data_IF_080403196280
#
_entry.id   IF_080403196280
#
_cell.length_a   1.000
_cell.length_b   1.000
_cell.length_c   1.000
_cell.angle_alpha   90.00
_cell.angle_beta   90.00
_cell.angle_gamma   90.00
#
_symmetry.space_group_name_H-M   'P 1'
#
loop_
_entity.id
_entity.type
_entity.pdbx_description
1 polymer ?
#
# COMPACT_ATOMS: atom_id res chain seq x y z
N UNK A 1 -4.72 -34.00 5.24
CA UNK A 1 -3.46 -33.73 4.20
C UNK A 1 -2.41 -32.77 4.27
N UNK A 2 -0.94 -33.00 4.33
CA UNK A 2 -0.44 -31.78 4.20
C UNK A 2 -0.30 -31.49 3.58
N UNK A 3 0.51 -29.91 3.25
CA UNK A 3 0.86 -28.89 1.94
C UNK A 3 2.03 -29.15 1.61
N UNK A 4 1.69 -29.18 -0.37
CA UNK A 4 2.66 -29.64 -0.87
C UNK A 4 3.74 -28.38 -0.96
N UNK A 5 5.10 -29.07 -0.35
CA UNK A 5 6.43 -27.29 -0.11
C UNK A 5 6.87 -27.10 -1.58
N UNK A 6 6.18 -27.48 -2.64
CA UNK A 6 6.99 -26.78 -3.79
C UNK A 6 5.52 -25.13 -3.88
N UNK A 7 4.98 -25.37 -3.69
CA UNK A 7 4.06 -24.09 -3.82
C UNK A 7 4.19 -23.13 -2.13
N UNK A 8 5.20 -23.16 -1.17
CA UNK A 8 5.14 -22.87 -0.29
C UNK A 8 6.26 -21.88 -0.14
N UNK A 9 6.23 -20.49 -0.12
CA UNK A 9 7.15 -19.85 -0.41
C UNK A 9 7.96 -19.93 0.89
N UNK A 10 9.53 -19.51 0.86
CA UNK A 10 10.15 -19.51 1.71
C UNK A 10 10.21 -18.73 3.06
N UNK A 11 10.65 -18.85 4.01
CA UNK A 11 10.22 -18.29 5.08
C UNK A 11 10.85 -16.96 5.33
N UNK A 12 11.60 -16.23 4.93
CA UNK A 12 12.24 -14.40 4.29
C UNK A 12 11.02 -14.37 3.36
N UNK A 13 10.77 -14.74 2.75
CA UNK A 13 9.34 -14.39 1.54
C UNK A 13 7.90 -14.42 2.23
N UNK A 14 7.85 -15.10 2.64
CA UNK A 14 6.34 -14.90 3.59
C UNK A 14 6.12 -13.89 4.98
N UNK A 15 7.56 -13.74 5.19
CA UNK A 15 7.60 -12.24 6.12
C UNK A 15 7.69 -10.72 5.21
N UNK A 16 8.37 -11.07 4.40
CA UNK A 16 8.25 -9.87 3.36
C UNK A 16 7.19 -9.40 2.90
N UNK A 17 6.15 -10.39 2.54
CA UNK A 17 4.60 -10.12 1.95
C UNK A 17 3.79 -10.22 2.53
N UNK A 18 3.84 -10.57 4.07
CA UNK A 18 3.18 -10.35 5.48
C UNK A 18 3.58 -8.77 5.57
N UNK A 19 4.27 -8.33 6.12
CA UNK A 19 4.99 -7.19 6.05
C UNK A 19 4.67 -5.74 5.24
N UNK A 20 4.75 -6.77 3.59
CA UNK A 20 4.15 -5.39 2.49
C UNK A 20 2.72 -5.15 2.98
N UNK A 21 1.76 -6.57 3.19
CA UNK A 21 0.78 -6.16 3.05
C UNK A 21 0.16 -5.46 4.22
N UNK A 22 0.56 -5.68 5.38
CA UNK A 22 0.48 -4.88 6.48
C UNK A 22 0.84 -3.51 6.10
N UNK A 23 1.86 -3.28 6.29
CA UNK A 23 2.77 -1.74 6.32
C UNK A 23 2.92 -1.15 5.00
N UNK A 24 2.96 -2.03 4.07
CA UNK A 24 3.18 -1.06 2.28
C UNK A 24 2.16 -0.88 1.94
N UNK A 25 1.12 -1.99 2.21
CA UNK A 25 -0.90 -1.62 1.77
C UNK A 25 -1.09 -0.15 2.74
N UNK A 26 -0.69 -0.18 3.73
CA UNK A 26 -1.53 0.82 4.56
C UNK A 26 -0.72 2.09 3.91
N UNK A 27 0.58 2.25 4.01
CA UNK A 27 1.19 3.35 3.58
C UNK A 27 0.44 4.05 1.87
N UNK A 28 1.12 3.00 1.07
CA UNK A 28 0.23 3.25 -0.40
C UNK A 28 -1.58 3.95 -0.27
N UNK A 29 -2.09 3.14 1.10
CA UNK A 29 -3.29 3.43 1.45
C UNK A 29 -3.64 4.77 1.37
N UNK A 30 -3.20 5.33 2.64
CA UNK A 30 -2.63 6.90 3.14
C UNK A 30 -2.20 7.51 2.13
N UNK A 31 -1.21 7.33 1.73
CA UNK A 31 -0.60 8.47 0.53
C UNK A 31 -1.52 8.46 -0.61
N UNK A 32 -2.19 7.61 -1.14
CA UNK A 32 -3.47 7.64 -1.96
C UNK A 32 -4.55 8.77 -1.57
N UNK A 33 -5.05 8.34 -0.64
CA UNK A 33 -6.20 9.50 0.13
C UNK A 33 -5.41 10.78 0.06
N UNK A 34 -4.07 10.90 0.75
CA UNK A 34 -3.27 12.14 0.53
C UNK A 34 -3.34 13.16 -0.48
N UNK A 35 -2.82 12.07 -1.44
CA UNK A 35 -2.86 12.80 -3.47
C UNK A 35 -4.24 13.29 -3.38
N UNK A 36 -5.43 12.40 -3.02
CA UNK A 36 -6.61 12.81 -3.10
C UNK A 36 -7.13 14.30 -2.78
N UNK A 37 -6.96 14.15 -1.30
CA UNK A 37 -6.92 15.83 -0.65
C UNK A 37 -5.96 16.76 -1.10
N UNK A 38 -4.86 17.25 -2.62
CA UNK A 38 -4.68 17.77 -3.17
C UNK A 38 -5.90 18.29 -4.17
N UNK A 39 -6.67 17.52 -4.28
CA UNK A 39 -7.41 17.98 -5.75
C UNK A 39 -8.94 18.32 -5.40
N UNK A 40 -9.31 17.76 -4.42
CA UNK A 40 -10.11 17.37 -3.88
C UNK A 40 -10.87 17.81 -2.36
N UNK A 41 -12.02 18.33 -2.11
CA UNK A 41 -12.19 18.58 -1.00
C UNK A 41 -11.52 17.95 0.39
N UNK A 42 -10.85 18.54 1.34
CA UNK A 42 -9.98 17.37 2.37
C UNK A 42 -11.13 17.05 3.31
N UNK A 43 -11.94 17.81 3.55
CA UNK A 43 -13.31 16.92 4.41
C UNK A 43 -13.82 15.78 3.77
N UNK A 44 -14.13 16.30 2.77
CA UNK A 44 -15.12 14.74 1.95
C UNK A 44 -14.42 14.08 2.08
N UNK A 45 -13.03 14.04 1.32
CA UNK A 45 -12.11 12.72 1.24
C UNK A 45 -11.74 11.93 2.86
N UNK A 46 -11.52 13.03 3.54
CA UNK A 46 -11.44 12.61 5.22
C UNK A 46 -12.48 11.47 5.52
N UNK A 47 -13.68 12.08 5.49
CA UNK A 47 -14.83 11.02 5.78
C UNK A 47 -15.23 9.86 4.85
N UNK A 48 -14.30 9.98 3.60
CA UNK A 48 -14.70 8.96 2.68
C UNK A 48 -13.64 7.95 2.91
N UNK A 49 -12.65 8.78 3.31
CA UNK A 49 -11.38 7.28 3.64
C UNK A 49 -11.44 6.41 4.53
N UNK A 50 -12.61 6.94 5.58
CA UNK A 50 -12.98 5.97 6.80
C UNK A 50 -13.40 4.47 6.42
N UNK A 51 -13.69 4.12 5.16
CA UNK A 51 -14.43 3.12 4.09
C UNK A 51 -13.12 2.94 3.48
N UNK A 52 -12.93 4.10 2.71
CA UNK A 52 -12.49 3.78 1.24
C UNK A 52 -10.95 3.31 1.17
N UNK A 53 -10.29 3.39 3.16
CA UNK A 53 -8.77 3.16 3.26
C UNK A 53 -8.96 1.85 3.60
N UNK A 54 -9.95 1.17 4.22
CA UNK A 54 -9.63 -0.09 4.50
C UNK A 54 -9.96 -1.28 3.17
N UNK A 55 -11.03 -0.34 1.88
CA UNK A 55 -10.89 -1.36 1.21
C UNK A 55 -9.66 -1.60 0.05
N UNK A 56 -9.24 -0.35 -0.20
CA UNK A 56 -8.22 -0.72 -0.92
C UNK A 56 -6.91 -0.77 -0.33
N UNK A 57 -7.19 -0.71 1.45
CA UNK A 57 -5.84 -1.64 2.02
C UNK A 57 -5.88 -3.67 1.92
N UNK A 58 -7.45 -3.85 1.99
CA UNK A 58 -7.66 -5.22 1.47
C UNK A 58 -6.78 -5.91 0.00
N UNK A 59 -6.82 -4.95 -0.63
CA UNK A 59 -6.85 -5.50 -2.22
C UNK A 59 -5.97 -5.52 -2.45
N UNK A 60 -4.77 -4.37 -1.52
CA UNK A 60 -3.20 -4.61 -1.56
C UNK A 60 -2.46 -5.52 -0.85
N UNK A 61 -3.47 -5.73 0.45
CA UNK A 61 -3.25 -6.94 0.80
C UNK A 61 -3.45 -8.22 0.05
N UNK A 62 -3.92 -8.21 -0.58
CA UNK A 62 -3.97 -9.71 -1.27
C UNK A 62 -3.32 -9.71 -2.78
N UNK A 63 -2.94 -8.31 -3.42
CA UNK A 63 -1.78 -7.94 -4.15
C UNK A 63 -0.17 -8.73 -3.18
N UNK A 64 -0.43 -7.93 -1.95
CA UNK A 64 1.60 -8.99 -1.82
C UNK A 64 1.02 -10.01 -1.05
N UNK A 65 0.42 -11.09 -1.22
CA UNK A 65 0.32 -12.53 -1.41
C UNK A 65 0.94 -12.87 -2.62
N UNK A 66 -0.15 -12.30 -3.68
CA UNK A 66 0.20 -12.98 -5.25
C UNK A 66 1.11 -12.47 -5.74
N UNK A 67 1.98 -11.41 -5.38
CA UNK A 67 3.69 -11.38 -5.71
C UNK A 67 4.41 -12.49 -5.65
N UNK A 68 5.09 -12.74 -7.02
CA UNK A 68 6.13 -14.18 -6.56
C UNK A 68 6.92 -13.73 -5.93
N UNK A 69 7.41 -12.75 -5.49
CA UNK A 69 8.90 -11.75 -5.11
C UNK A 69 8.55 -10.39 -4.13
N UNK A 70 8.71 -10.83 -2.09
CA UNK A 70 7.96 -10.03 -1.37
C UNK A 70 9.06 -8.52 -1.59
N UNK A 71 9.98 -8.75 -2.26
CA UNK A 71 11.00 -7.39 -2.14
C UNK A 71 10.55 -6.40 -3.58
N UNK A 72 9.96 -6.87 -4.50
CA UNK A 72 9.62 -6.79 -5.67
C UNK A 72 8.24 -5.66 -5.08
N UNK A 73 7.57 -6.05 -4.78
CA UNK A 73 6.02 -5.87 -3.64
C UNK A 73 6.64 -4.77 -3.20
N UNK A 74 7.25 -4.76 -2.13
CA UNK A 74 8.00 -3.58 -1.31
C UNK A 74 8.52 -2.60 -1.84
N UNK A 75 9.03 -2.31 -3.32
CA UNK A 75 9.66 -1.79 -4.23
C UNK A 75 8.63 -1.16 -4.29
N UNK A 76 7.88 -2.25 -5.22
CA UNK A 76 6.40 -1.10 -5.97
C UNK A 76 5.91 -0.32 -5.00
N UNK A 77 5.38 -0.89 -3.18
CA UNK A 77 4.44 0.08 -2.45
C UNK A 77 5.56 1.46 -2.02
N UNK A 78 6.57 1.23 -2.04
CA UNK A 78 7.36 2.38 -1.56
C UNK A 78 7.34 3.30 -2.92
N UNK A 79 7.44 3.10 -3.96
CA UNK A 79 7.98 3.66 -5.33
C UNK A 79 6.21 4.64 -5.37
N UNK A 80 5.09 3.56 -5.08
CA UNK A 80 3.58 4.45 -5.51
C UNK A 80 3.58 5.20 -4.18
N UNK A 81 3.96 4.92 -3.27
CA UNK A 81 3.79 5.77 -1.84
C UNK A 81 4.75 7.27 -2.28
N UNK A 82 6.10 7.10 -2.23
CA UNK A 82 6.49 8.78 -2.64
C UNK A 82 5.97 9.18 -3.98
N UNK A 83 5.59 8.61 -5.17
CA UNK A 83 4.95 9.19 -6.23
C UNK A 83 3.39 9.63 -5.26
N UNK A 84 2.53 9.47 -4.68
CA UNK A 84 1.46 9.63 -4.17
C UNK A 84 1.49 11.00 -3.10
N UNK A 85 2.77 10.76 -2.38
CA UNK A 85 3.14 12.04 -1.45
C UNK A 85 3.64 13.33 -2.26
N UNK A 86 4.25 12.92 -2.96
CA UNK A 86 5.04 13.85 -3.65
C UNK A 86 4.43 15.47 -4.14
N UNK A 87 3.06 15.52 -4.87
CA UNK A 87 1.94 16.40 -4.78
C UNK A 87 2.09 17.16 -3.47
N UNK A 88 1.43 16.74 -2.28
CA UNK A 88 1.70 17.52 -1.01
C UNK A 88 2.56 18.00 -0.44
N UNK A 89 3.54 17.13 -0.77
CA UNK A 89 5.32 17.95 -0.15
C UNK A 89 5.84 19.23 -0.98
N UNK A 90 5.03 19.27 -2.59
CA UNK A 90 5.32 20.25 -3.14
C UNK A 90 4.69 21.25 -2.71
N UNK A 91 3.34 21.20 -2.52
CA UNK A 91 2.06 22.19 -1.92
C UNK A 91 2.58 22.14 -0.82
N UNK A 92 3.06 21.71 0.46
CA UNK A 92 3.29 22.24 1.67
C UNK A 92 4.61 23.14 2.00
N UNK A 93 6.11 22.77 0.97
CA UNK A 93 7.07 23.20 1.40
C UNK A 93 7.70 24.16 0.32
N UNK A 94 7.24 23.72 -0.92
CA UNK A 94 7.78 24.58 -1.88
C UNK A 94 6.98 26.33 -2.68
N UNK A 95 5.77 25.52 -2.79
CA UNK A 95 4.82 27.08 -2.82
C UNK A 95 4.51 27.72 -1.69
#
# INVERSE_FOLDING_TARGET
MPANKKYLSSPGQRVLKVTAALFGGYLVSLSFHQLLMTFLDKKTVVITSFFSMYILWAILMILAFLAKNGWKIWATYILLSLLFCAPWIYEAYIK
#
